data_IF_369437313550
#
_entry.id   IF_369437313550
#
_cell.length_a   1.000
_cell.length_b   1.000
_cell.length_c   1.000
_cell.angle_alpha   90.00
_cell.angle_beta   90.00
_cell.angle_gamma   90.00
#
_symmetry.space_group_name_H-M   'P 1'
#
loop_
_entity.id
_entity.type
_entity.pdbx_description
1 polymer ?
#
# COMPACT_ATOMS: atom_id res chain seq x y z
N UNK A 1 -36.84 46.07 -15.13
CA UNK A 1 -35.65 46.09 -14.28
C UNK A 1 -35.30 44.92 -14.12
N UNK A 2 -34.10 43.73 -14.75
CA UNK A 2 -33.83 42.32 -14.58
C UNK A 2 -32.16 42.48 -13.83
N UNK A 3 -32.34 42.47 -12.66
CA UNK A 3 -30.71 42.52 -11.81
C UNK A 3 -30.73 40.72 -12.21
N UNK A 4 -29.11 40.27 -13.17
CA UNK A 4 -28.79 39.43 -13.68
C UNK A 4 -27.50 39.45 -12.32
N UNK A 5 -27.50 38.12 -11.50
CA UNK A 5 -26.50 38.12 -10.92
C UNK A 5 -25.59 37.24 -11.29
N UNK A 6 -24.67 37.16 -11.18
CA UNK A 6 -23.51 36.84 -11.85
C UNK A 6 -22.50 36.14 -10.32
N UNK A 7 -22.81 34.40 -11.00
CA UNK A 7 -22.40 33.78 -9.72
C UNK A 7 -20.75 33.41 -10.18
N UNK A 8 -19.94 33.91 -9.67
CA UNK A 8 -18.32 33.89 -9.71
C UNK A 8 -18.22 32.63 -9.31
N UNK A 9 -18.01 31.43 -9.96
CA UNK A 9 -17.41 30.32 -9.47
C UNK A 9 -16.22 30.14 -8.82
N UNK A 10 -15.79 30.54 -7.77
CA UNK A 10 -14.46 30.41 -7.40
C UNK A 10 -13.72 28.80 -7.51
N UNK A 11 -13.02 29.29 -8.89
CA UNK A 11 -12.23 27.64 -8.53
C UNK A 11 -10.98 27.48 -7.39
N UNK A 12 -11.97 26.44 -6.42
CA UNK A 12 -10.82 26.09 -5.43
C UNK A 12 -9.86 25.16 -5.83
N UNK A 13 -8.66 25.92 -6.31
CA UNK A 13 -7.05 25.60 -6.14
C UNK A 13 -6.97 24.64 -4.60
N UNK A 14 -7.00 23.09 -5.06
CA UNK A 14 -6.81 22.47 -3.76
C UNK A 14 -5.20 22.56 -3.85
N UNK A 15 -4.54 23.30 -3.09
CA UNK A 15 -3.10 23.59 -2.62
C UNK A 15 -2.39 22.02 -2.24
N UNK A 16 -2.06 20.76 -3.22
CA UNK A 16 -1.46 19.76 -2.85
C UNK A 16 -0.63 20.31 -1.63
N UNK A 17 -0.70 19.85 -0.22
CA UNK A 17 0.31 19.89 0.69
C UNK A 17 1.72 18.72 0.18
N UNK A 18 2.64 19.45 -0.17
CA UNK A 18 4.29 19.32 -0.52
C UNK A 18 4.93 18.79 0.74
N UNK A 19 4.94 17.47 1.14
CA UNK A 19 5.61 17.45 2.14
C UNK A 19 7.45 17.64 1.68
N UNK A 20 8.32 17.91 2.77
CA UNK A 20 9.80 17.38 2.38
C UNK A 20 10.09 16.28 2.02
N UNK A 21 11.41 15.50 1.40
CA UNK A 21 11.84 14.38 0.67
C UNK A 21 11.80 13.74 2.49
N UNK A 22 11.18 12.79 2.26
CA UNK A 22 11.30 11.42 3.85
C UNK A 22 12.54 10.18 3.03
N UNK A 23 13.55 10.00 4.07
CA UNK A 23 14.28 8.89 3.54
C UNK A 23 13.59 7.08 3.72
N UNK A 24 13.17 6.91 2.46
CA UNK A 24 12.72 5.27 2.29
C UNK A 24 13.82 4.60 3.01
N UNK A 25 14.85 4.59 3.13
CA UNK A 25 15.71 3.74 3.17
C UNK A 25 16.37 3.02 1.80
N UNK A 26 17.84 2.20 1.84
CA UNK A 26 18.19 1.73 1.04
C UNK A 26 17.44 0.86 0.14
N UNK A 27 17.21 0.54 -1.35
CA UNK A 27 15.70 -0.30 -1.92
C UNK A 27 16.04 -1.28 -1.86
N UNK A 28 17.62 -1.99 -1.99
CA UNK A 28 17.86 -3.70 -1.61
C UNK A 28 17.31 -4.16 -0.78
N UNK A 29 17.42 -3.52 1.00
CA UNK A 29 17.39 -3.84 1.80
C UNK A 29 15.93 -4.11 2.45
N UNK A 30 15.51 -2.72 2.10
CA UNK A 30 13.74 -3.02 2.31
C UNK A 30 12.96 -3.27 1.44
N UNK A 31 13.37 -4.21 0.43
CA UNK A 31 12.67 -5.00 -0.76
C UNK A 31 12.62 -6.33 -0.14
N UNK A 32 13.89 -6.36 0.47
CA UNK A 32 14.28 -7.91 0.98
C UNK A 32 13.61 -8.10 2.24
N UNK A 33 13.26 -7.21 3.00
CA UNK A 33 12.50 -7.17 4.27
C UNK A 33 11.46 -7.05 4.07
N UNK A 34 10.67 -6.66 3.45
CA UNK A 34 9.13 -6.31 2.78
C UNK A 34 8.87 -8.00 2.07
N UNK A 35 10.13 -8.14 1.40
CA UNK A 35 9.25 -9.53 1.02
C UNK A 35 9.07 -11.12 2.22
N UNK A 36 9.85 -10.53 3.35
CA UNK A 36 10.32 -11.80 4.07
C UNK A 36 9.29 -11.68 5.00
N UNK A 37 8.44 -10.00 5.23
CA UNK A 37 7.51 -9.57 6.15
C UNK A 37 6.06 -10.40 5.56
N UNK A 38 5.99 -10.36 4.61
CA UNK A 38 4.56 -10.72 3.58
C UNK A 38 4.39 -12.55 3.70
N UNK A 39 5.45 -13.05 4.24
CA UNK A 39 5.92 -14.54 4.53
C UNK A 39 5.35 -14.68 5.95
N UNK A 40 6.04 -13.86 6.74
CA UNK A 40 6.33 -13.92 7.81
C UNK A 40 5.22 -13.20 8.94
N UNK A 41 4.58 -12.17 8.48
CA UNK A 41 3.64 -11.61 9.19
C UNK A 41 4.45 -10.39 9.72
N UNK A 42 5.80 -10.74 9.73
CA UNK A 42 6.54 -9.77 10.35
C UNK A 42 6.16 -7.73 10.88
N UNK A 43 6.27 -7.28 11.23
CA UNK A 43 5.70 -6.13 11.81
C UNK A 43 6.64 -5.17 10.44
N UNK A 44 6.36 -4.14 9.53
CA UNK A 44 6.95 -2.91 9.15
C UNK A 44 7.86 -2.05 9.67
N UNK A 45 9.25 -1.91 10.14
CA UNK A 45 9.61 -0.79 10.56
C UNK A 45 9.63 0.88 9.65
N UNK A 46 8.75 1.28 9.43
CA UNK A 46 8.33 2.47 8.82
C UNK A 46 8.64 3.56 9.23
N UNK A 47 9.53 4.54 8.81
CA UNK A 47 9.94 5.62 10.00
C UNK A 47 9.44 6.56 9.50
N UNK A 48 7.99 6.67 10.80
CA UNK A 48 6.53 7.24 10.12
C UNK A 48 6.70 9.02 10.64
N UNK A 49 7.65 8.96 11.83
CA UNK A 49 7.92 10.29 12.30
C UNK A 49 6.66 10.38 12.86
N UNK A 50 6.12 12.19 12.79
CA UNK A 50 5.29 12.91 13.08
C UNK A 50 3.80 12.41 11.75
N UNK A 51 3.98 11.62 10.91
CA UNK A 51 3.41 11.36 10.12
C UNK A 51 2.29 10.36 10.75
N UNK A 52 0.80 10.58 10.37
CA UNK A 52 -0.27 10.30 10.22
C UNK A 52 -1.45 10.06 9.35
N UNK A 53 -0.75 10.01 8.23
CA UNK A 53 -1.86 9.55 6.98
C UNK A 53 -2.32 8.35 6.74
N UNK A 54 -2.15 7.16 7.23
CA UNK A 54 -2.49 5.70 7.38
C UNK A 54 -3.79 6.05 8.33
N UNK A 55 -3.39 6.34 9.24
CA UNK A 55 -4.72 7.20 10.57
C UNK A 55 -5.82 8.04 9.72
N UNK A 56 -5.61 8.77 9.26
CA UNK A 56 -6.43 9.83 8.97
C UNK A 56 -6.96 9.51 7.23
N UNK A 57 -6.72 8.35 6.57
CA UNK A 57 -7.06 8.27 4.73
C UNK A 57 -8.30 6.78 4.65
N UNK A 58 -9.17 7.43 5.72
CA UNK A 58 -10.62 6.66 5.67
C UNK A 58 -10.43 5.49 5.65
N UNK A 59 -9.27 4.48 5.93
CA UNK A 59 -8.93 2.76 6.23
C UNK A 59 -9.96 2.58 6.96
N UNK A 60 -10.68 0.91 6.52
CA UNK A 60 -11.30 0.44 7.40
C UNK A 60 -10.06 -0.78 8.16
N UNK A 61 -9.63 -1.49 9.02
CA UNK A 61 -8.48 -1.88 9.43
C UNK A 61 -9.29 -2.97 10.42
N UNK A 62 -8.79 -4.16 9.62
CA UNK A 62 -9.26 -5.41 9.62
C UNK A 62 -8.43 -5.97 11.11
N UNK A 63 -9.01 -6.67 12.39
CA UNK A 63 -8.81 -7.58 12.95
C UNK A 63 -9.08 -8.57 13.22
N UNK A 64 -7.92 -9.67 13.23
CA UNK A 64 -8.06 -10.81 13.60
C UNK A 64 -8.50 -11.69 15.05
N UNK A 65 -8.60 -12.91 15.31
CA UNK A 65 -8.45 -13.39 16.59
C UNK A 65 -7.12 -13.23 17.99
N UNK A 66 -6.06 -13.31 16.71
CA UNK A 66 -4.88 -13.09 17.08
C UNK A 66 -4.39 -11.71 17.59
N UNK A 67 -5.22 -10.91 17.56
CA UNK A 67 -5.24 -9.11 17.63
C UNK A 67 -5.73 -8.67 19.13
N UNK A 68 -6.00 -10.05 20.20
CA UNK A 68 -6.35 -9.99 21.46
C UNK A 68 -6.31 -8.70 21.80
N UNK A 69 -5.03 -8.07 22.26
CA UNK A 69 -4.65 -6.82 23.00
C UNK A 69 -5.02 -5.91 22.30
N UNK A 70 -5.37 -6.11 20.95
CA UNK A 70 -6.23 -4.75 20.15
C UNK A 70 -7.26 -4.69 20.49
N UNK A 71 -7.92 -5.82 20.39
CA UNK A 71 -9.15 -5.74 20.57
C UNK A 71 -9.97 -5.67 21.89
N UNK A 72 -9.00 -5.92 22.87
CA UNK A 72 -9.02 -5.32 24.27
C UNK A 72 -9.00 -4.06 24.65
N UNK A 73 -8.15 -3.26 24.03
CA UNK A 73 -8.05 -1.99 24.18
C UNK A 73 -9.11 -1.07 23.32
N UNK A 74 -9.73 -1.94 22.27
CA UNK A 74 -10.23 -0.61 21.54
C UNK A 74 -11.99 -1.23 22.21
N UNK A 75 -12.45 0.21 22.15
CA UNK A 75 -13.75 0.20 22.66
C UNK A 75 -15.21 -0.78 21.95
N UNK A 76 -15.23 -1.77 22.66
CA UNK A 76 -16.71 -2.18 21.91
C UNK A 76 -17.48 -1.78 21.05
N UNK A 77 -18.23 -0.59 20.96
CA UNK A 77 -18.92 0.16 19.74
C UNK A 77 -18.10 0.44 18.53
N UNK A 78 -16.80 0.65 18.91
CA UNK A 78 -16.02 0.88 17.78
C UNK A 78 -15.20 -0.67 16.77
N UNK A 79 -16.08 -1.94 16.91
CA UNK A 79 -15.53 -3.01 16.87
C UNK A 79 -16.87 -3.51 16.01
N UNK A 80 -17.32 -3.81 14.62
CA UNK A 80 -18.29 -4.51 13.81
C UNK A 80 -17.46 -5.97 13.66
N UNK A 81 -18.64 -6.43 13.58
CA UNK A 81 -18.06 -8.42 12.96
C UNK A 81 -17.78 -7.84 11.73
N UNK A 82 -16.23 -9.21 11.12
CA UNK A 82 -15.67 -8.02 9.66
C UNK A 82 -17.10 -9.40 8.68
N UNK A 83 -17.36 -8.40 7.67
CA UNK A 83 -18.26 -9.39 6.63
C UNK A 83 -18.22 -10.40 6.33
N UNK A 84 -18.62 -11.67 6.04
CA UNK A 84 -18.41 -12.68 5.51
C UNK A 84 -17.62 -13.38 6.08
N UNK A 85 -16.64 -13.05 7.33
CA UNK A 85 -15.21 -13.97 8.26
C UNK A 85 -15.91 -14.61 9.42
N UNK A 86 -15.80 -15.76 9.52
CA UNK A 86 -16.15 -16.13 10.99
C UNK A 86 -16.20 -15.37 11.86
N UNK A 87 -17.12 -16.05 13.32
CA UNK A 87 -16.67 -15.17 14.21
C UNK A 87 -15.26 -15.03 14.68
N UNK A 88 -14.93 -13.99 15.58
CA UNK A 88 -13.98 -13.19 16.39
C UNK A 88 -13.45 -12.54 15.37
N UNK A 89 -13.58 -12.06 13.95
CA UNK A 89 -12.96 -11.26 13.15
C UNK A 89 -13.55 -10.00 13.21
N UNK A 90 -13.10 -8.95 13.38
CA UNK A 90 -13.62 -7.49 13.30
C UNK A 90 -12.99 -6.51 12.45
N UNK A 91 -13.81 -5.50 12.27
CA UNK A 91 -13.11 -4.15 11.85
C UNK A 91 -13.58 -3.28 12.60
N UNK A 92 -12.26 -2.41 12.55
CA UNK A 92 -12.42 -1.07 13.13
C UNK A 92 -12.63 0.08 11.83
N UNK A 93 -14.04 0.67 12.52
CA UNK A 93 -13.97 1.02 11.42
C UNK A 93 -13.63 2.74 11.76
N UNK A 94 -14.52 3.62 11.24
CA UNK A 94 -13.55 5.48 11.11
C UNK A 94 -15.08 6.20 11.74
N UNK A 95 -14.08 7.52 12.00
CA UNK A 95 -14.69 8.74 12.42
C UNK A 95 -15.86 9.32 11.14
N UNK A 96 -16.39 10.09 11.70
CA UNK A 96 -17.49 10.86 10.65
C UNK A 96 -16.64 11.37 9.71
N UNK A 97 -15.37 11.87 10.08
CA UNK A 97 -14.03 12.76 9.58
C UNK A 97 -13.02 11.70 8.71
N UNK A 98 -13.68 10.76 8.99
CA UNK A 98 -12.71 9.28 8.07
C UNK A 98 -11.34 9.01 8.76
N UNK A 99 -10.90 9.38 10.12
CA UNK A 99 -9.95 9.67 10.91
C UNK A 99 -9.90 7.88 11.26
N UNK A 100 -9.40 7.32 12.32
CA UNK A 100 -9.36 6.30 12.81
C UNK A 100 -9.98 7.04 13.80
N UNK A 101 -10.66 6.28 15.00
CA UNK A 101 -11.38 6.34 16.18
C UNK A 101 -10.34 6.46 17.42
N UNK A 102 -9.55 5.75 17.00
CA UNK A 102 -8.01 5.45 18.43
C UNK A 102 -6.84 6.59 17.56
N UNK A 103 -7.17 7.38 17.19
CA UNK A 103 -6.54 8.67 16.96
C UNK A 103 -6.57 10.09 18.21
N UNK A 104 -5.91 10.39 18.97
CA UNK A 104 -6.46 11.27 19.68
C UNK A 104 -4.85 11.87 20.19
N UNK A 105 -5.53 13.40 19.94
CA UNK A 105 -4.53 14.24 19.84
C UNK A 105 -3.15 14.07 19.23
N UNK A 106 -3.49 13.60 18.08
CA UNK A 106 -2.09 13.38 16.66
C UNK A 106 -1.86 12.02 17.39
N UNK A 107 -2.20 11.38 18.51
CA UNK A 107 -1.35 9.58 18.60
C UNK A 107 -2.47 8.75 18.51
N UNK A 108 -1.70 7.74 18.42
CA UNK A 108 -2.51 6.59 18.51
C UNK A 108 -2.56 6.13 19.76
N UNK A 109 -3.50 6.06 20.49
CA UNK A 109 -3.90 5.77 22.11
C UNK A 109 -4.10 4.32 22.06
N UNK A 110 -4.12 3.57 21.43
CA UNK A 110 -3.32 2.19 21.13
C UNK A 110 -1.88 1.69 20.94
N UNK A 111 -0.59 2.59 20.49
CA UNK A 111 -0.16 2.53 19.83
C UNK A 111 0.56 0.85 20.29
N UNK A 112 1.04 0.44 21.44
CA UNK A 112 1.84 -0.72 21.66
C UNK A 112 0.51 -1.91 21.11
N UNK A 113 -0.73 -1.83 21.23
CA UNK A 113 -1.73 -2.94 21.20
C UNK A 113 -2.21 -2.77 19.79
N UNK A 114 -0.91 -1.87 18.69
CA UNK A 114 -1.78 -1.94 17.83
C UNK A 114 -2.45 -3.72 16.79
N UNK A 115 -3.67 -3.33 16.06
CA UNK A 115 -3.82 -4.82 15.00
C UNK A 115 -2.63 -4.72 14.42
N UNK A 116 -2.46 -6.07 14.23
CA UNK A 116 -1.52 -6.21 13.21
C UNK A 116 -1.47 -5.56 11.74
N UNK A 117 -2.44 -5.55 11.35
CA UNK A 117 -3.17 -4.95 10.10
C UNK A 117 -1.96 -2.96 10.31
N UNK A 118 -2.06 -2.62 10.66
CA UNK A 118 -1.53 -1.90 11.55
C UNK A 118 0.30 -1.21 11.52
N UNK A 119 0.46 -2.63 12.41
CA UNK A 119 2.00 -3.12 12.30
C UNK A 119 2.53 -3.63 11.12
N UNK A 120 1.91 -4.58 10.15
CA UNK A 120 2.36 -4.62 8.64
C UNK A 120 2.26 -3.66 7.97
N UNK A 121 1.74 -2.31 7.97
CA UNK A 121 1.22 -1.09 7.07
C UNK A 121 2.49 -0.65 6.93
N UNK A 122 3.21 -0.54 5.38
CA UNK A 122 3.99 0.45 4.59
C UNK A 122 3.85 1.03 3.75
N UNK A 123 3.60 2.10 3.85
CA UNK A 123 3.10 2.95 2.54
C UNK A 123 4.00 3.44 1.42
N UNK A 124 5.85 2.82 1.98
CA UNK A 124 6.21 2.42 1.14
C UNK A 124 6.21 2.01 -0.35
N UNK A 125 5.49 0.80 -0.04
CA UNK A 125 4.87 0.27 -0.93
C UNK A 125 4.63 0.78 -2.52
N UNK A 126 3.67 1.84 -2.14
CA UNK A 126 3.23 2.93 -3.24
C UNK A 126 4.22 3.69 -3.98
N UNK A 127 4.99 3.97 -3.09
CA UNK A 127 6.15 4.94 -3.38
C UNK A 127 7.19 3.88 -4.35
N UNK A 128 7.46 3.00 -4.31
CA UNK A 128 7.72 1.93 -4.88
C UNK A 128 7.89 1.38 -6.05
N UNK A 129 6.22 1.18 -5.85
CA UNK A 129 5.31 0.96 -7.24
C UNK A 129 5.38 2.03 -8.26
N UNK A 130 5.86 3.33 -7.28
CA UNK A 130 5.15 4.13 -8.60
C UNK A 130 3.75 4.48 -8.16
N UNK A 131 2.92 4.42 -7.49
CA UNK A 131 1.56 4.37 -7.76
C UNK A 131 1.10 5.30 -6.66
N UNK A 132 -0.19 6.10 -6.29
CA UNK A 132 -0.90 6.48 -5.33
C UNK A 132 -1.63 5.67 -4.26
N UNK A 133 -1.37 5.99 -3.24
CA UNK A 133 -2.61 4.59 -2.22
C UNK A 133 -3.70 4.90 -2.37
N UNK A 134 -4.28 6.07 -2.72
CA UNK A 134 -5.91 5.59 -2.79
C UNK A 134 -6.45 7.19 -3.44
N UNK A 135 -7.51 7.42 -3.61
CA UNK A 135 -8.18 8.41 -4.71
C UNK A 135 -7.66 9.99 -3.72
N UNK A 136 -7.63 11.35 -4.31
CA UNK A 136 -7.42 12.09 -4.27
C UNK A 136 -7.86 12.91 -2.63
N UNK A 137 -8.79 12.22 -2.14
CA UNK A 137 -9.13 12.15 -0.47
C UNK A 137 -8.30 12.01 0.26
N UNK A 138 -7.10 10.63 -0.43
CA UNK A 138 -6.30 10.57 0.54
C UNK A 138 -5.20 11.04 0.33
N UNK A 139 -5.40 12.59 0.80
CA UNK A 139 -4.20 13.26 0.40
C UNK A 139 -3.08 13.46 1.18
N UNK A 140 -3.23 13.09 2.21
CA UNK A 140 -2.60 13.23 3.21
C UNK A 140 -1.33 12.09 3.44
N UNK A 141 -2.01 10.63 3.28
CA UNK A 141 -0.67 9.68 2.49
C UNK A 141 -0.54 9.77 1.48
N UNK A 142 -1.01 9.91 0.55
CA UNK A 142 -0.50 10.34 -0.29
C UNK A 142 0.43 11.30 -1.19
N UNK A 143 0.40 12.75 0.16
CA UNK A 143 1.49 13.50 0.15
C UNK A 143 3.05 12.50 0.42
N UNK A 144 2.32 11.86 1.78
CA UNK A 144 3.86 10.64 2.11
C UNK A 144 3.96 10.38 1.29
N UNK A 145 3.36 9.50 0.40
CA UNK A 145 3.95 8.63 -0.40
C UNK A 145 4.48 9.03 -1.46
N UNK A 146 4.42 10.78 -2.16
CA UNK A 146 5.26 11.45 -2.74
C UNK A 146 6.36 11.76 -2.51
N UNK A 147 6.64 11.84 -0.63
CA UNK A 147 7.57 12.84 -0.08
C UNK A 147 8.47 11.14 -0.38
N UNK A 148 8.29 10.01 0.25
CA UNK A 148 9.44 8.89 -0.08
C UNK A 148 10.80 9.02 -0.94
N UNK A 149 11.83 9.09 -0.44
CA UNK A 149 13.05 8.65 -1.75
C UNK A 149 13.72 7.61 -0.97
N UNK A 150 13.91 6.31 -1.91
CA UNK A 150 15.01 5.33 -1.97
C UNK A 150 15.82 6.07 -2.11
N UNK A 151 17.21 5.27 -1.37
CA UNK A 151 18.64 5.17 -1.85
C UNK A 151 18.71 4.14 -2.42
N UNK A 152 20.38 3.82 -3.41
CA UNK A 152 20.31 2.46 -4.02
C UNK A 152 21.93 2.18 -3.69
N UNK A 153 22.36 1.51 -3.02
CA UNK A 153 23.45 0.62 -2.71
C UNK A 153 24.56 0.21 -3.51
N UNK A 154 23.23 0.07 -4.75
CA UNK A 154 23.92 -0.43 -6.52
C UNK A 154 23.10 -0.35 -7.68
N UNK A 155 23.77 -0.51 -8.54
CA UNK A 155 22.49 -0.59 -9.96
C UNK A 155 21.59 -1.53 -9.80
N UNK A 156 21.95 -2.83 -9.66
CA UNK A 156 21.20 -3.48 -9.38
C UNK A 156 19.79 -3.67 -8.40
N UNK A 157 20.40 -2.53 -6.92
CA UNK A 157 18.79 -2.44 -6.43
C UNK A 157 18.20 -1.14 -7.38
N UNK A 158 18.76 -0.39 -7.87
CA UNK A 158 18.22 0.56 -8.94
C UNK A 158 17.66 0.13 -10.11
N UNK A 159 17.81 -1.01 -10.72
CA UNK A 159 16.71 -2.12 -11.60
C UNK A 159 15.94 -2.30 -11.04
N UNK A 160 15.97 -3.37 -9.59
CA UNK A 160 14.88 -3.77 -9.14
C UNK A 160 13.76 -2.80 -8.86
N UNK A 161 14.35 -1.61 -8.41
CA UNK A 161 12.99 -0.53 -8.15
C UNK A 161 12.26 -0.20 -9.34
N UNK A 162 12.89 -0.09 -10.73
CA UNK A 162 12.53 0.51 -11.76
C UNK A 162 11.68 -0.91 -12.31
N UNK A 163 12.05 -2.89 -11.97
CA UNK A 163 11.14 -3.35 -12.07
C UNK A 163 10.11 -3.24 -11.80
N UNK A 164 9.77 -3.22 -10.11
CA UNK A 164 8.56 -2.61 -9.44
C UNK A 164 7.68 -1.94 -9.94
N UNK A 165 8.34 -0.83 -10.77
CA UNK A 165 7.05 0.07 -11.52
C UNK A 165 6.71 -0.54 -12.49
N UNK A 166 7.84 -1.29 -13.28
CA UNK A 166 7.43 -1.66 -14.55
C UNK A 166 6.02 -2.81 -14.05
N UNK A 167 6.77 -3.35 -13.69
CA UNK A 167 5.93 -4.52 -13.42
C UNK A 167 4.34 -3.69 -12.70
N UNK A 168 4.03 -2.90 -11.63
CA UNK A 168 2.15 -2.06 -11.98
C UNK A 168 1.86 -1.46 -12.84
N UNK A 169 3.10 -0.73 -13.89
CA UNK A 169 2.16 -0.19 -15.03
C UNK A 169 2.01 -1.10 -15.63
N UNK A 170 2.88 -2.48 -16.34
CA UNK A 170 2.63 -3.39 -16.92
C UNK A 170 0.91 -4.05 -16.81
N UNK A 171 0.60 -4.08 -15.11
CA UNK A 171 -0.76 -4.53 -14.78
C UNK A 171 -2.10 -3.99 -14.85
N UNK A 172 -1.82 -2.38 -14.81
CA UNK A 172 -2.43 -1.68 -15.26
C UNK A 172 -2.79 -1.41 -16.56
N UNK A 173 -1.92 -1.15 -17.44
CA UNK A 173 -1.86 -1.01 -19.07
C UNK A 173 -2.45 -2.31 -19.90
N UNK A 174 -1.98 -3.83 -19.08
CA UNK A 174 -1.86 -4.34 -19.98
C UNK A 174 -2.82 -5.55 -19.23
N UNK A 175 -4.05 -5.10 -18.37
CA UNK A 175 -5.03 -6.12 -18.04
C UNK A 175 -5.37 -7.28 -18.55
N UNK A 176 -6.03 -6.78 -19.67
CA UNK A 176 -6.38 -7.70 -20.81
C UNK A 176 -5.31 -8.79 -20.93
N UNK A 177 -4.08 -8.59 -20.73
CA UNK A 177 -3.16 -9.76 -21.10
C UNK A 177 -3.54 -11.10 -20.11
N UNK A 178 -3.99 -10.50 -19.07
CA UNK A 178 -4.16 -11.62 -17.88
C UNK A 178 -5.50 -12.32 -17.77
N UNK A 179 -5.73 -13.92 -17.56
CA UNK A 179 -6.39 -14.25 -17.65
C UNK A 179 -8.01 -14.10 -17.23
N UNK A 180 -8.69 -13.88 -17.89
CA UNK A 180 -10.06 -12.82 -17.50
C UNK A 180 -9.99 -11.74 -17.34
N UNK A 181 -8.93 -11.08 -17.30
CA UNK A 181 -8.51 -9.62 -17.49
C UNK A 181 -8.32 -9.14 -15.91
N UNK A 182 -8.13 -10.19 -14.88
CA UNK A 182 -8.18 -10.04 -13.75
C UNK A 182 -6.55 -9.81 -13.15
N UNK A 183 -6.44 -8.29 -13.17
CA UNK A 183 -5.67 -7.98 -12.17
C UNK A 183 -6.23 -7.09 -10.78
N UNK A 184 -5.43 -7.11 -9.75
CA UNK A 184 -5.62 -6.34 -8.53
C UNK A 184 -5.91 -5.08 -9.18
N UNK A 185 -7.22 -4.41 -8.12
CA UNK A 185 -8.26 -2.62 -8.33
C UNK A 185 -7.63 -2.26 -7.35
N UNK A 186 -7.25 -2.68 -6.18
CA UNK A 186 -6.83 -2.35 -4.82
C UNK A 186 -5.71 -1.69 -5.03
N UNK A 187 -4.56 -0.28 -4.72
CA UNK A 187 -3.59 0.25 -5.10
C UNK A 187 -2.58 -0.62 -4.50
N UNK A 188 -2.91 -1.33 -2.66
CA UNK A 188 -1.69 -1.95 -1.91
C UNK A 188 -2.13 -3.28 -2.70
N UNK A 189 -2.89 -4.20 -3.24
CA UNK A 189 -2.78 -5.16 -3.56
C UNK A 189 -1.70 -5.14 -4.93
N UNK A 190 -2.16 -4.45 -5.81
CA UNK A 190 -1.54 -3.85 -6.47
C UNK A 190 0.27 -3.46 -6.66
N UNK A 191 0.21 -2.99 -5.47
CA UNK A 191 1.71 -2.43 -4.78
C UNK A 191 2.02 -3.98 -4.62
N UNK A 192 1.88 -4.61 -3.93
CA UNK A 192 2.14 -5.69 -3.55
C UNK A 192 2.59 -6.95 -4.34
N UNK A 193 1.54 -7.16 -5.22
CA UNK A 193 2.12 -8.19 -6.51
C UNK A 193 3.16 -7.60 -7.12
N UNK A 194 2.97 -6.11 -7.26
CA UNK A 194 4.40 -5.98 -8.33
C UNK A 194 5.90 -5.89 -7.70
N UNK A 195 5.68 -5.97 -6.52
CA UNK A 195 6.72 -6.45 -5.55
C UNK A 195 7.20 -7.90 -5.61
N UNK A 196 6.29 -8.81 -5.06
CA UNK A 196 6.32 -9.79 -5.29
C UNK A 196 6.78 -10.48 -6.92
N UNK A 197 6.74 -9.94 -7.68
CA UNK A 197 6.84 -10.32 -9.54
C UNK A 197 7.62 -9.23 -10.13
N UNK A 198 8.57 -8.28 -9.61
CA UNK A 198 9.47 -7.61 -9.87
C UNK A 198 10.75 -8.44 -10.75
N UNK A 199 11.12 -9.65 -10.50
CA UNK A 199 12.16 -10.74 -11.33
C UNK A 199 11.50 -10.71 -12.28
N UNK A 200 10.55 -11.11 -12.49
CA UNK A 200 9.59 -10.88 -13.98
C UNK A 200 10.40 -9.75 -14.96
N UNK A 201 10.21 -8.91 -14.72
CA UNK A 201 11.11 -7.59 -15.45
C UNK A 201 12.60 -7.10 -15.00
N UNK A 202 13.19 -8.27 -14.69
CA UNK A 202 14.54 -7.85 -14.51
C UNK A 202 15.01 -8.89 -15.68
N UNK A 203 13.98 -9.81 -16.69
CA UNK A 203 14.67 -10.85 -17.15
C UNK A 203 15.09 -10.01 -18.38
N UNK A 204 16.21 -10.73 -19.20
CA UNK A 204 16.78 -10.10 -20.26
C UNK A 204 15.84 -10.48 -21.56
N UNK A 205 15.17 -11.46 -21.63
CA UNK A 205 14.72 -11.77 -23.00
C UNK A 205 12.96 -10.67 -22.90
N UNK A 206 12.20 -10.06 -21.48
CA UNK A 206 11.03 -9.34 -21.68
C UNK A 206 11.20 -8.98 -22.93
N UNK A 207 12.22 -8.24 -23.73
CA UNK A 207 11.48 -7.54 -24.80
C UNK A 207 10.93 -8.28 -26.23
N UNK A 208 11.55 -9.35 -25.84
CA UNK A 208 10.72 -10.24 -26.80
C UNK A 208 9.92 -10.78 -26.83
N UNK A 209 9.36 -11.00 -25.34
CA UNK A 209 7.96 -11.78 -24.71
C UNK A 209 6.56 -10.66 -25.19
N UNK A 210 5.44 -11.83 -25.55
CA UNK A 210 4.06 -11.13 -26.22
C UNK A 210 3.85 -10.54 -24.48
N UNK A 211 2.72 -9.48 -24.74
CA UNK A 211 1.95 -9.19 -23.19
C UNK A 211 1.62 -10.46 -22.66
N UNK A 212 0.76 -11.64 -23.39
CA UNK A 212 0.10 -12.57 -22.87
C UNK A 212 1.42 -13.64 -22.01
N UNK A 213 2.57 -13.35 -22.51
CA UNK A 213 3.66 -14.46 -21.75
C UNK A 213 3.76 -13.71 -20.90
N UNK A 214 4.01 -12.74 -20.68
CA UNK A 214 4.54 -11.90 -19.46
C UNK A 214 3.95 -11.85 -18.43
N UNK A 215 2.37 -11.86 -19.03
CA UNK A 215 1.25 -11.78 -17.61
C UNK A 215 1.37 -13.20 -17.24
N UNK A 216 1.20 -14.34 -18.21
CA UNK A 216 1.66 -15.73 -17.92
C UNK A 216 2.65 -16.05 -16.72
N UNK A 217 4.28 -15.18 -16.71
CA UNK A 217 5.29 -15.37 -16.20
C UNK A 217 4.87 -14.30 -14.66
N UNK A 218 4.13 -13.39 -14.67
CA UNK A 218 3.73 -12.95 -13.44
C UNK A 218 2.74 -13.72 -12.95
N UNK A 219 1.86 -14.15 -13.01
CA UNK A 219 0.74 -15.45 -12.48
C UNK A 219 2.23 -15.83 -11.74
N UNK A 220 2.59 -17.09 -12.52
CA UNK A 220 3.43 -18.19 -12.44
C UNK A 220 3.99 -17.85 -10.66
N UNK A 221 5.28 -16.52 -11.53
CA UNK A 221 6.06 -15.81 -10.09
C UNK A 221 4.95 -15.71 -8.84
N UNK A 222 4.07 -15.28 -9.18
CA UNK A 222 3.44 -15.12 -7.80
C UNK A 222 2.86 -15.69 -6.93
N UNK A 223 2.17 -17.48 -7.85
CA UNK A 223 2.65 -18.10 -7.09
C UNK A 223 3.24 -19.31 -6.46
N UNK A 224 4.83 -19.33 -6.82
CA UNK A 224 5.26 -19.51 -6.70
C UNK A 224 6.67 -18.75 -5.02
N UNK A 225 6.16 -18.02 -5.43
CA UNK A 225 5.80 -16.50 -4.25
C UNK A 225 4.98 -16.70 -2.62
N UNK A 226 3.90 -17.63 -3.12
CA UNK A 226 3.03 -17.53 -2.39
C UNK A 226 2.91 -18.82 -1.84
N UNK A 227 3.44 -19.71 -2.65
CA UNK A 227 4.39 -21.34 -2.15
C UNK A 227 5.27 -21.30 -1.77
N UNK A 228 6.59 -20.12 -1.36
CA UNK A 228 7.63 -20.01 -0.06
C UNK A 228 8.44 -20.80 -1.08
N UNK A 229 8.39 -20.83 -2.63
CA UNK A 229 9.10 -21.14 -3.82
C UNK A 229 10.45 -20.31 -4.22
N UNK A 230 9.74 -19.07 -3.45
CA UNK A 230 11.07 -17.97 -4.43
C UNK A 230 11.90 -17.38 -3.60
N UNK A 231 11.87 -17.83 -1.98
CA UNK A 231 12.64 -17.72 -1.26
C UNK A 231 14.43 -18.00 -0.79
N UNK A 232 14.37 -18.95 -2.00
CA UNK A 232 16.26 -19.68 -1.43
C UNK A 232 17.06 -19.10 -2.76
N UNK A 233 16.44 -18.04 -3.94
CA UNK A 233 17.57 -17.54 -4.55
C UNK A 233 17.73 -16.10 -4.44
N UNK A 234 17.99 -15.29 -2.63
CA UNK A 234 18.42 -13.93 -2.69
C UNK A 234 19.40 -13.34 -1.80
#
# INVERSE_FOLDING_TARGET
>A
MHHQQKRTNAIQTHHMVQEAPVDAGDFADWLAQTLRGLHTGAPAPVPCGDCRGCCTSGYFIPLTPSDSAAIMAIPAPLLSPAPGMPPGYHVLGRTAQGACPMLEHNHCSIYPARPQACRAYDCRVFAAAGIAAGPDSFSRINARVRAWRFSYGSHHAQAAHQAVQAAARFMQEKASAFPGGRVPRRPDELALLALKVHAVFLRADLPTLTDSAIAAAVVACSRDFDAGLGASEA
#
